data_IF_161437447520
#
_entry.id   IF_161437447520
#
_cell.length_a   1.000
_cell.length_b   1.000
_cell.length_c   1.000
_cell.angle_alpha   90.00
_cell.angle_beta   90.00
_cell.angle_gamma   90.00
#
_symmetry.space_group_name_H-M   'P 1'
#
loop_
_entity.id
_entity.type
_entity.pdbx_description
1 polymer ?
#
# COMPACT_ATOMS: atom_id res chain seq x y z
N UNK A 1 6.50 9.30 -5.04
CA UNK A 1 6.07 7.54 -4.67
C UNK A 1 4.56 7.51 -5.70
N UNK A 2 4.45 5.88 -6.45
CA UNK A 2 2.92 5.70 -6.64
C UNK A 2 1.93 5.70 -5.65
N UNK A 3 0.61 6.69 -6.15
CA UNK A 3 0.09 6.76 -5.08
C UNK A 3 -1.85 7.06 -5.98
N UNK A 4 -1.64 7.13 -6.69
CA UNK A 4 -2.69 7.44 -7.65
C UNK A 4 -3.12 6.60 -8.80
N UNK A 5 -4.05 5.57 -8.79
CA UNK A 5 -4.39 4.48 -9.76
C UNK A 5 -5.26 5.81 -10.56
N UNK A 6 -4.66 5.54 -12.19
CA UNK A 6 -5.27 6.55 -12.95
C UNK A 6 -6.72 5.51 -13.47
N UNK A 7 -7.66 5.47 -13.38
CA UNK A 7 -9.09 5.32 -13.66
C UNK A 7 -9.51 3.89 -13.44
N UNK A 8 -9.77 4.06 -11.98
CA UNK A 8 -10.78 2.74 -11.60
C UNK A 8 -10.67 2.47 -9.54
N UNK A 9 -11.24 2.70 -9.00
CA UNK A 9 -11.11 2.19 -7.69
C UNK A 9 -10.76 0.91 -7.28
N UNK A 10 -9.43 1.30 -8.02
CA UNK A 10 -8.80 -0.51 -7.59
C UNK A 10 -8.10 -0.05 -6.54
N UNK A 11 -7.54 -0.74 -5.45
CA UNK A 11 -6.87 -0.83 -4.35
C UNK A 11 -5.63 -1.67 -4.47
N UNK A 12 -4.53 -0.70 -4.73
CA UNK A 12 -3.30 -1.24 -4.94
C UNK A 12 -2.38 -0.72 -3.53
N UNK A 13 -1.28 -1.18 -3.64
CA UNK A 13 -0.19 -0.93 -2.77
C UNK A 13 1.23 -1.97 -2.97
N UNK A 14 2.32 -0.81 -2.61
CA UNK A 14 3.42 -1.42 -3.03
C UNK A 14 3.71 -0.08 -3.64
N UNK A 15 5.52 0.03 -3.37
CA UNK A 15 6.44 0.82 -3.92
C UNK A 15 6.38 1.56 -5.46
N UNK A 16 5.41 0.42 -6.59
CA UNK A 16 5.26 0.62 -7.86
C UNK A 16 3.42 -0.08 -8.13
N UNK A 17 3.07 -0.18 -6.76
CA UNK A 17 1.64 -0.30 -7.11
C UNK A 17 1.45 -1.39 -7.63
N UNK A 18 1.97 -2.38 -7.24
CA UNK A 18 2.20 -3.52 -7.90
C UNK A 18 1.11 -4.88 -7.24
N UNK A 19 1.27 -4.53 -6.02
CA UNK A 19 -0.07 -5.83 -5.61
C UNK A 19 -1.02 -4.86 -5.28
N UNK A 20 -2.37 -5.85 -5.90
CA UNK A 20 -3.67 -5.65 -5.46
C UNK A 20 -4.48 -6.35 -4.14
N UNK A 21 -5.19 -5.32 -4.15
CA UNK A 21 -6.32 -5.56 -2.89
C UNK A 21 -6.69 -7.20 -2.73
N UNK A 22 -6.06 -7.84 -1.43
CA UNK A 22 -6.89 -8.86 -1.34
C UNK A 22 -7.67 -9.74 -0.34
N UNK A 23 -8.08 -8.42 0.77
CA UNK A 23 -8.82 -8.26 1.74
C UNK A 23 -9.24 -6.48 1.68
N UNK A 24 -10.80 -6.15 1.32
CA UNK A 24 -11.01 -4.53 1.66
C UNK A 24 -11.78 -4.94 3.51
N UNK A 25 -11.14 -3.94 4.03
CA UNK A 25 -11.25 -3.65 5.77
C UNK A 25 -12.40 -2.44 5.49
N UNK A 26 -13.28 -2.75 6.09
CA UNK A 26 -14.14 -1.26 6.97
C UNK A 26 -13.83 -1.47 8.24
N UNK A 27 -13.08 -0.02 8.38
CA UNK A 27 -13.24 0.31 9.85
C UNK A 27 -13.70 1.82 9.90
N UNK A 28 -14.37 1.72 11.31
CA UNK A 28 -15.12 2.88 11.87
C UNK A 28 -15.93 2.79 13.15
N UNK A 29 -16.60 3.70 13.32
CA UNK A 29 -17.76 3.97 14.57
C UNK A 29 -19.28 4.22 13.74
N UNK A 30 -20.56 3.96 14.31
CA UNK A 30 -21.86 4.22 13.65
C UNK A 30 -21.92 5.28 12.65
N UNK A 31 -20.88 6.16 12.42
CA UNK A 31 -20.93 7.26 11.80
C UNK A 31 -19.81 7.59 10.93
N UNK A 32 -18.95 6.76 10.25
CA UNK A 32 -18.23 7.00 9.80
C UNK A 32 -17.45 5.58 9.21
N UNK A 33 -17.50 5.31 7.91
CA UNK A 33 -16.56 4.17 6.98
C UNK A 33 -15.57 4.34 6.49
N UNK A 34 -14.68 4.60 7.44
CA UNK A 34 -13.43 4.12 6.43
C UNK A 34 -13.22 2.74 5.67
N UNK A 35 -12.91 2.62 4.14
CA UNK A 35 -12.44 1.70 3.72
C UNK A 35 -10.68 1.83 3.88
N UNK A 36 -10.30 0.66 4.15
CA UNK A 36 -8.87 0.60 4.16
C UNK A 36 -8.94 -0.60 3.17
N UNK A 37 -7.43 -1.51 3.09
CA UNK A 37 -7.52 -2.90 2.32
C UNK A 37 -5.88 -3.44 2.64
N UNK A 38 -5.94 -4.31 2.64
CA UNK A 38 -5.03 -5.40 2.37
C UNK A 38 -4.22 -6.59 1.59
N UNK A 39 -3.07 -6.25 1.21
CA UNK A 39 -2.45 -6.91 -0.01
C UNK A 39 -1.82 -7.98 0.20
N UNK A 40 -1.06 -8.57 -0.66
CA UNK A 40 -0.07 -9.97 -0.13
C UNK A 40 -0.69 -11.28 1.04
N UNK A 41 -2.22 -11.09 0.54
CA UNK A 41 -3.13 -12.08 1.67
C UNK A 41 -2.89 -11.84 3.28
N UNK A 42 -2.47 -10.17 3.13
CA UNK A 42 -3.00 -9.93 4.93
C UNK A 42 -4.54 -9.62 5.26
N UNK A 43 -4.97 -10.04 6.43
CA UNK A 43 -6.28 -10.08 6.79
C UNK A 43 -6.24 -8.54 7.70
N UNK A 44 -7.85 -8.20 7.57
CA UNK A 44 -8.34 -7.16 8.20
C UNK A 44 -8.63 -7.62 9.91
N UNK A 45 -7.70 -7.06 10.70
CA UNK A 45 -7.89 -6.92 11.93
C UNK A 45 -9.68 -6.58 12.68
N UNK A 46 -10.05 -7.22 12.88
CA UNK A 46 -11.50 -7.20 13.63
C UNK A 46 -11.59 -5.72 14.70
N UNK A 47 -12.55 -4.56 14.62
CA UNK A 47 -12.67 -3.87 15.31
C UNK A 47 -11.41 -2.51 15.64
N UNK A 48 -10.40 -2.73 14.40
CA UNK A 48 -9.15 -1.88 14.20
C UNK A 48 -9.88 -0.21 13.60
N UNK A 49 -9.41 0.17 14.50
CA UNK A 49 -10.27 1.76 13.99
C UNK A 49 -8.73 2.38 13.69
N UNK A 50 -7.87 2.23 13.85
CA UNK A 50 -6.01 2.54 13.17
C UNK A 50 -5.86 2.06 12.22
N UNK A 51 -5.71 3.39 11.10
CA UNK A 51 -5.62 2.21 9.33
C UNK A 51 -4.15 2.30 9.26
N UNK A 52 -2.81 2.59 10.15
CA UNK A 52 -1.97 2.20 10.06
C UNK A 52 -1.59 0.85 10.78
N UNK A 53 -2.68 0.12 11.50
CA UNK A 53 -2.23 -1.33 11.60
C UNK A 53 -3.90 -1.99 11.68
N UNK A 54 -4.32 -1.54 10.17
CA UNK A 54 -6.00 -2.34 10.23
C UNK A 54 -5.71 -3.82 9.53
N UNK A 55 -4.54 -4.12 9.56
CA UNK A 55 -4.03 -5.59 8.93
C UNK A 55 -3.45 -6.26 9.42
N UNK A 56 -3.90 -7.27 9.78
CA UNK A 56 -2.40 -8.61 10.16
C UNK A 56 -1.84 -9.42 8.80
N UNK A 57 -0.47 -9.04 9.19
CA UNK A 57 0.48 -9.35 7.53
C UNK A 57 0.77 -10.99 8.05
N UNK A 58 0.74 -11.38 6.70
CA UNK A 58 0.99 -12.71 6.59
C UNK A 58 2.86 -13.00 7.16
N UNK A 59 3.90 -14.00 7.61
CA UNK A 59 5.01 -13.81 7.26
C UNK A 59 5.94 -13.43 5.96
N UNK A 60 6.87 -12.71 6.21
CA UNK A 60 7.86 -12.01 4.88
C UNK A 60 6.96 -10.38 4.66
N UNK A 61 6.06 -10.41 4.97
CA UNK A 61 5.07 -8.86 4.59
C UNK A 61 5.07 -8.02 5.88
N UNK A 62 4.93 -6.75 5.44
CA UNK A 62 4.83 -5.91 6.79
C UNK A 62 4.05 -4.14 5.53
N UNK A 63 4.33 -3.75 6.74
CA UNK A 63 3.73 -2.33 6.41
C UNK A 63 2.43 -2.26 6.63
N UNK A 64 1.97 -0.91 6.46
CA UNK A 64 -0.22 -0.72 6.93
C UNK A 64 -1.41 -1.34 6.20
N UNK A 65 -0.63 -2.20 5.21
CA UNK A 65 -1.34 -2.86 4.03
C UNK A 65 -0.61 -4.23 3.48
N UNK A 66 0.46 -4.72 4.33
CA UNK A 66 1.07 -5.82 3.92
C UNK A 66 2.29 -5.39 2.53
N UNK A 67 2.38 -4.48 2.31
CA UNK A 67 2.63 -4.13 0.82
C UNK A 67 4.76 -3.94 0.69
N UNK A 68 5.06 -4.19 2.11
CA UNK A 68 6.61 -3.99 2.27
C UNK A 68 7.19 -5.41 2.45
N UNK A 69 8.54 -6.36 2.04
CA UNK A 69 8.76 -6.85 2.05
C UNK A 69 9.37 -7.49 3.32
N UNK A 70 9.24 -7.83 4.05
CA UNK A 70 9.66 -8.19 5.87
C UNK A 70 11.33 -8.46 5.65
N UNK A 71 11.61 -9.40 5.12
CA UNK A 71 13.33 -9.89 4.62
C UNK A 71 13.81 -9.08 3.72
N UNK A 72 14.67 -8.20 4.42
CA UNK A 72 15.75 -7.38 4.24
C UNK A 72 16.42 -6.41 3.12
N UNK A 73 15.20 -6.39 2.38
CA UNK A 73 15.64 -6.30 1.36
C UNK A 73 14.87 -4.60 0.79
N UNK A 74 15.35 -3.45 1.62
CA UNK A 74 14.79 -2.12 0.95
C UNK A 74 15.95 -1.76 -0.37
N UNK A 75 15.95 -2.25 -1.19
CA UNK A 75 16.31 -2.25 -2.80
C UNK A 75 15.06 -1.56 -3.66
N UNK A 76 14.78 -0.90 -2.60
CA UNK A 76 13.54 0.78 -2.84
C UNK A 76 14.18 1.51 -2.74
N UNK A 77 14.88 2.04 -1.54
CA UNK A 77 15.58 3.42 -1.23
C UNK A 77 17.15 2.48 -1.97
N UNK A 78 17.36 3.09 -3.32
CA UNK A 78 18.39 3.20 -4.71
C UNK A 78 18.07 4.61 -4.32
N UNK A 79 18.86 5.31 -3.46
CA UNK A 79 19.08 6.96 -2.91
C UNK A 79 19.16 7.81 -4.69
N UNK A 80 17.70 8.31 -4.52
CA UNK A 80 17.74 9.37 -5.76
C UNK A 80 18.65 10.64 -4.78
N UNK A 81 19.95 10.73 -4.93
CA UNK A 81 20.84 11.67 -4.75
C UNK A 81 20.71 12.33 -5.82
N UNK A 82 19.67 13.09 -6.79
CA UNK A 82 19.95 13.94 -8.18
C UNK A 82 19.10 15.03 -7.42
N UNK A 83 18.84 16.29 -7.92
CA UNK A 83 18.10 17.42 -7.73
C UNK A 83 16.86 17.54 -8.35
N UNK A 84 16.87 16.54 -9.40
CA UNK A 84 15.75 16.37 -10.64
C UNK A 84 15.27 14.83 -11.13
N UNK A 85 15.07 13.71 -10.60
CA UNK A 85 14.68 12.67 -10.73
C UNK A 85 13.44 11.82 -10.29
N UNK A 86 12.57 12.83 -9.50
CA UNK A 86 11.03 12.72 -8.54
C UNK A 86 9.94 12.16 -9.40
N UNK A 87 10.54 11.37 -10.99
CA UNK A 87 9.07 10.65 -10.84
C UNK A 87 9.92 9.62 -12.12
N UNK A 88 11.21 8.64 -11.99
CA UNK A 88 11.45 7.83 -12.96
C UNK A 88 11.15 6.08 -12.28
N UNK A 89 10.23 6.25 -11.16
CA UNK A 89 9.91 4.85 -11.13
C UNK A 89 8.51 4.69 -11.94
N UNK A 90 8.66 3.38 -12.36
CA UNK A 90 7.80 2.32 -13.26
C UNK A 90 6.62 2.29 -12.41
N UNK A 91 5.67 2.92 -12.60
CA UNK A 91 4.28 2.30 -11.68
C UNK A 91 3.40 1.23 -12.53
N UNK A 92 2.70 0.58 -11.79
CA UNK A 92 2.14 -0.48 -12.22
C UNK A 92 0.68 -0.61 -12.25
N UNK A 93 -0.40 -1.12 -12.78
CA UNK A 93 -1.31 -1.03 -12.31
C UNK A 93 -2.22 0.47 -12.52
N UNK A 94 -1.77 0.86 -13.42
CA UNK A 94 -2.46 2.35 -13.95
C UNK A 94 -1.77 3.58 -12.29
N UNK A 95 -0.36 3.52 -11.55
CA UNK A 95 -0.22 4.14 -10.97
C UNK A 95 0.38 5.13 -11.31
N UNK A 96 0.53 6.25 -10.71
CA UNK A 96 0.66 7.71 -11.18
C UNK A 96 1.85 8.01 -10.45
N UNK A 97 2.86 7.82 -10.50
CA UNK A 97 4.06 8.76 -9.73
C UNK A 97 3.90 10.03 -9.40
N UNK A 98 3.80 10.44 -8.09
CA UNK A 98 3.93 11.59 -7.51
C UNK A 98 4.84 12.23 -7.25
N UNK A 99 5.17 13.48 -7.22
CA UNK A 99 6.25 14.47 -6.99
C UNK A 99 5.43 14.93 -5.45
#
# INVERSE_FOLDING_TARGET
DCKNVGQGAELVAGFQCEYHATEVCLTGESYETRVGFCVNGGSCIDGQTNQESMCECLDGWDGPHCEIKAEGTIQGAQQNQGPDADCSLQCDNGGVCKK
#
